data_IF_906474751892
#
_entry.id   IF_906474751892
#
_cell.length_a   1.000
_cell.length_b   1.000
_cell.length_c   1.000
_cell.angle_alpha   90.00
_cell.angle_beta   90.00
_cell.angle_gamma   90.00
#
_symmetry.space_group_name_H-M   'P 1'
#
loop_
_entity.id
_entity.type
_entity.pdbx_description
1 polymer ?
#
# COMPACT_ATOMS: atom_id res chain seq x y z
N UNK A 1 18.02 -20.74 -28.56
CA UNK A 1 19.15 -20.24 -29.37
C UNK A 1 19.54 -18.96 -29.46
N UNK A 2 19.57 -17.64 -28.52
CA UNK A 2 19.87 -16.28 -29.41
C UNK A 2 20.67 -16.24 -28.33
N UNK A 3 22.27 -15.41 -29.21
CA UNK A 3 23.13 -14.64 -27.75
C UNK A 3 23.15 -13.16 -28.50
N UNK A 4 22.42 -12.95 -26.97
CA UNK A 4 22.77 -11.49 -26.63
C UNK A 4 24.72 -10.95 -26.51
N UNK A 5 25.11 -10.18 -27.18
CA UNK A 5 26.24 -9.57 -27.19
C UNK A 5 26.44 -8.44 -26.69
N UNK A 6 26.77 -8.09 -24.99
CA UNK A 6 26.55 -6.25 -24.71
C UNK A 6 28.08 -5.91 -25.08
N UNK A 7 28.57 -5.03 -25.72
CA UNK A 7 29.40 -4.38 -26.00
C UNK A 7 29.95 -3.31 -24.89
N UNK A 8 30.88 -3.67 -24.34
CA UNK A 8 31.39 -2.68 -23.31
C UNK A 8 32.21 -1.35 -23.91
N UNK A 9 31.36 -0.09 -24.20
CA UNK A 9 32.37 1.09 -23.98
C UNK A 9 33.13 1.53 -22.86
N UNK A 10 33.36 0.97 -22.89
CA UNK A 10 34.49 1.59 -21.34
C UNK A 10 35.15 2.72 -22.33
N UNK A 11 35.18 4.39 -22.11
CA UNK A 11 35.75 5.08 -22.65
C UNK A 11 36.24 6.22 -21.31
N UNK A 12 37.99 5.53 -21.40
CA UNK A 12 38.97 6.35 -20.47
C UNK A 12 39.02 7.48 -20.78
N UNK A 13 38.86 8.57 -20.19
CA UNK A 13 39.54 10.07 -20.53
C UNK A 13 40.29 10.10 -19.29
N UNK A 14 41.97 10.46 -19.49
CA UNK A 14 42.59 11.11 -19.95
C UNK A 14 42.60 11.99 -19.01
N UNK A 15 44.11 11.71 -18.41
CA UNK A 15 45.09 12.61 -17.68
C UNK A 15 45.35 13.49 -18.16
N UNK A 16 45.27 15.00 -17.96
CA UNK A 16 45.37 16.06 -18.15
C UNK A 16 46.69 16.81 -16.79
N UNK A 17 48.01 17.22 -16.80
CA UNK A 17 48.69 18.50 -16.69
C UNK A 17 48.36 18.96 -15.16
N UNK A 18 49.67 17.85 -14.54
CA UNK A 18 50.14 19.29 -12.88
C UNK A 18 51.03 20.35 -13.95
N UNK A 19 49.99 21.37 -13.46
CA UNK A 19 51.36 22.71 -13.58
C UNK A 19 51.32 23.10 -12.40
N UNK A 20 52.23 23.15 -11.79
CA UNK A 20 52.46 23.83 -10.29
C UNK A 20 52.95 25.22 -10.52
N UNK A 21 52.44 25.77 -10.40
CA UNK A 21 52.36 27.82 -10.47
C UNK A 21 52.32 27.88 -8.56
N UNK A 22 54.02 28.27 -8.43
CA UNK A 22 53.90 28.88 -6.94
C UNK A 22 53.92 29.86 -7.47
N UNK A 23 52.59 30.68 -6.99
CA UNK A 23 52.18 32.44 -6.80
C UNK A 23 52.33 32.48 -5.56
N UNK A 24 53.83 33.22 -4.82
CA UNK A 24 54.13 33.73 -3.54
C UNK A 24 53.46 35.42 -3.29
N UNK A 25 52.06 35.22 -3.50
CA UNK A 25 51.38 36.44 -3.04
C UNK A 25 50.84 36.75 -1.68
N UNK A 26 51.68 37.62 -1.05
CA UNK A 26 51.75 38.09 0.30
C UNK A 26 50.36 38.72 0.35
N UNK A 27 48.79 38.08 0.57
CA UNK A 27 47.99 39.04 0.69
C UNK A 27 48.10 39.56 2.25
N UNK A 28 47.84 41.11 2.14
CA UNK A 28 47.60 41.53 2.73
C UNK A 28 46.05 41.47 3.31
N UNK A 29 46.00 41.48 4.46
CA UNK A 29 44.25 40.97 5.19
C UNK A 29 43.68 42.12 4.69
N UNK A 30 42.99 42.30 3.47
CA UNK A 30 41.84 43.00 3.09
C UNK A 30 40.38 42.33 3.72
N UNK A 31 39.91 42.61 4.63
CA UNK A 31 39.04 42.60 5.09
C UNK A 31 37.88 42.70 4.61
N UNK A 32 37.19 41.77 3.31
CA UNK A 32 36.59 41.60 2.99
C UNK A 32 34.82 41.55 3.51
N UNK A 33 34.26 42.97 3.81
CA UNK A 33 32.95 42.99 4.43
C UNK A 33 32.06 41.87 3.70
N UNK A 34 32.11 41.08 3.25
CA UNK A 34 31.08 40.63 2.36
C UNK A 34 29.93 40.93 2.77
N UNK A 35 29.18 41.82 1.90
CA UNK A 35 27.72 42.38 2.40
C UNK A 35 26.62 40.83 1.57
N UNK A 36 26.49 39.83 2.35
CA UNK A 36 25.95 39.00 1.55
C UNK A 36 24.48 39.56 2.17
N UNK A 37 23.86 40.05 1.47
CA UNK A 37 22.03 40.02 1.36
C UNK A 37 21.47 39.27 2.12
N UNK A 38 20.69 38.82 3.20
CA UNK A 38 19.90 37.49 3.23
C UNK A 38 19.61 36.39 2.37
N UNK A 39 20.35 35.59 1.38
CA UNK A 39 19.75 34.73 0.51
C UNK A 39 18.61 33.82 1.71
N UNK A 40 17.38 34.06 0.83
CA UNK A 40 16.18 33.07 1.30
C UNK A 40 16.90 31.41 1.69
N UNK A 41 16.33 31.24 2.53
CA UNK A 41 16.95 29.83 3.08
C UNK A 41 16.20 28.54 2.31
N UNK A 42 16.76 28.11 1.44
CA UNK A 42 16.87 26.88 1.01
C UNK A 42 16.08 25.40 1.76
N UNK A 43 14.83 25.40 1.79
CA UNK A 43 14.52 23.54 2.45
C UNK A 43 15.43 22.89 2.45
N UNK A 44 15.52 22.51 1.18
CA UNK A 44 15.94 21.13 0.46
C UNK A 44 17.25 21.04 0.28
N UNK A 45 18.10 22.20 0.73
CA UNK A 45 19.59 22.23 0.86
C UNK A 45 19.67 22.38 2.23
N UNK A 46 18.86 21.59 3.14
CA UNK A 46 19.06 21.02 4.25
C UNK A 46 19.72 19.62 4.04
N UNK A 47 20.73 19.06 5.12
CA UNK A 47 20.10 17.79 5.09
C UNK A 47 19.55 16.73 5.13
N UNK A 48 19.04 15.42 5.24
CA UNK A 48 18.17 14.48 4.94
C UNK A 48 17.95 14.63 6.42
N UNK A 49 18.69 14.40 7.74
CA UNK A 49 18.56 14.34 9.04
C UNK A 49 17.67 15.38 9.16
N UNK A 50 17.83 16.14 8.79
CA UNK A 50 17.34 17.64 9.43
C UNK A 50 16.14 17.90 9.01
N UNK A 51 15.71 17.19 7.76
CA UNK A 51 14.35 17.12 7.17
C UNK A 51 13.36 16.26 7.62
N UNK A 52 13.78 15.11 7.98
CA UNK A 52 13.58 14.20 8.87
C UNK A 52 12.87 14.60 10.33
N UNK A 53 13.93 15.51 10.98
CA UNK A 53 13.01 16.03 12.06
C UNK A 53 12.30 17.20 12.14
N UNK A 54 12.29 18.01 10.90
CA UNK A 54 11.18 18.77 10.56
C UNK A 54 10.16 17.91 10.25
N UNK A 55 9.67 17.29 9.90
CA UNK A 55 8.95 15.75 9.27
C UNK A 55 8.02 16.04 10.75
N UNK A 56 8.95 15.01 11.76
CA UNK A 56 8.38 14.57 12.81
C UNK A 56 7.78 15.90 13.59
N UNK A 57 7.77 17.27 13.32
CA UNK A 57 7.45 18.32 14.37
C UNK A 57 6.35 18.72 13.46
N UNK A 58 5.98 18.28 12.12
CA UNK A 58 4.94 18.48 11.23
C UNK A 58 3.56 17.41 11.21
N UNK A 59 4.05 16.83 12.58
CA UNK A 59 2.76 15.93 12.73
C UNK A 59 1.76 16.68 13.57
N UNK A 60 0.92 16.63 12.35
CA UNK A 60 -0.77 16.92 13.90
C UNK A 60 -1.42 16.31 14.65
N UNK A 61 -1.23 16.56 15.66
CA UNK A 61 -1.05 15.99 17.00
C UNK A 61 -2.77 15.81 17.38
N UNK A 62 -3.11 14.87 17.33
CA UNK A 62 -4.65 14.83 18.10
C UNK A 62 -4.44 15.13 19.70
N UNK A 63 -4.61 16.59 20.05
CA UNK A 63 -4.80 16.91 21.28
C UNK A 63 -5.77 16.45 21.88
N UNK A 64 -6.44 15.62 22.99
CA UNK A 64 -7.70 14.79 23.71
C UNK A 64 -9.05 14.41 22.75
N UNK A 65 -8.75 13.83 21.36
CA UNK A 65 -9.47 13.36 20.18
C UNK A 65 -10.27 14.64 19.99
N UNK A 66 -9.80 15.88 20.11
CA UNK A 66 -10.55 17.35 19.71
C UNK A 66 -9.66 18.03 18.78
N UNK A 67 -9.58 17.99 17.80
CA UNK A 67 -9.14 18.56 16.54
C UNK A 67 -9.07 20.22 17.27
N UNK A 68 -8.13 20.27 17.87
CA UNK A 68 -7.80 21.80 18.40
C UNK A 68 -8.09 22.78 17.06
N UNK A 69 -9.10 23.09 16.49
CA UNK A 69 -9.44 24.03 15.85
C UNK A 69 -8.63 24.22 14.56
N UNK A 70 -7.37 24.08 14.07
CA UNK A 70 -6.79 24.70 12.72
C UNK A 70 -5.61 23.49 12.15
N UNK A 71 -7.26 22.65 12.24
CA UNK A 71 -6.80 21.27 11.02
C UNK A 71 -6.83 22.03 9.77
N UNK A 72 -5.36 22.21 9.14
CA UNK A 72 -5.21 22.20 7.66
C UNK A 72 -6.59 21.68 6.76
N UNK A 73 -7.37 22.84 6.13
CA UNK A 73 -8.85 23.01 5.54
C UNK A 73 -8.44 23.24 4.39
N UNK A 74 -8.76 22.28 3.10
CA UNK A 74 -9.06 22.77 1.52
C UNK A 74 -9.58 24.13 1.41
N UNK A 75 -9.27 25.14 1.26
CA UNK A 75 -10.12 26.50 0.79
C UNK A 75 -11.22 26.38 -0.09
N UNK A 76 -11.07 25.02 -1.03
CA UNK A 76 -11.77 24.59 -2.12
C UNK A 76 -12.37 23.11 -2.16
N UNK A 77 -13.60 22.97 -2.01
CA UNK A 77 -14.09 21.86 -2.36
C UNK A 77 -13.73 21.34 -3.87
N UNK A 78 -13.54 19.92 -4.31
CA UNK A 78 -13.72 19.32 -5.56
C UNK A 78 -14.99 19.95 -6.20
N UNK A 79 -15.04 20.29 -7.54
CA UNK A 79 -15.94 20.36 -7.77
C UNK A 79 -17.08 19.35 -8.31
N UNK A 80 -18.07 19.77 -7.99
CA UNK A 80 -19.56 18.18 -7.92
C UNK A 80 -19.52 18.06 -6.16
N UNK A 81 -18.76 18.61 -5.49
CA UNK A 81 -19.04 18.15 -3.68
C UNK A 81 -20.27 18.83 -3.45
N UNK A 82 -21.47 18.41 -2.89
CA UNK A 82 -22.16 18.69 -2.89
C UNK A 82 -22.59 20.02 -1.39
N UNK A 83 -23.09 20.76 -0.66
CA UNK A 83 -23.15 21.09 0.81
C UNK A 83 -23.28 19.95 1.49
N UNK A 84 -24.34 19.21 1.31
CA UNK A 84 -24.73 17.72 1.91
C UNK A 84 -23.51 16.31 1.84
N UNK A 85 -22.92 16.24 0.87
CA UNK A 85 -21.31 15.70 1.08
C UNK A 85 -20.32 16.34 2.04
N UNK A 86 -20.50 17.41 2.36
CA UNK A 86 -19.37 18.21 3.00
C UNK A 86 -20.09 18.00 3.99
N UNK A 87 -21.23 18.60 4.68
CA UNK A 87 -22.04 18.37 5.89
C UNK A 87 -22.08 16.53 5.95
N UNK A 88 -22.33 15.46 5.60
CA UNK A 88 -22.28 14.26 6.15
C UNK A 88 -20.73 14.06 5.91
N UNK A 89 -19.93 13.88 5.19
CA UNK A 89 -18.15 14.22 5.29
C UNK A 89 -17.87 14.61 6.64
N UNK A 90 -18.16 15.48 7.17
CA UNK A 90 -18.13 15.61 8.17
C UNK A 90 -18.06 14.91 9.90
N UNK A 91 -19.30 13.97 9.46
CA UNK A 91 -19.40 12.40 10.47
C UNK A 91 -19.40 11.45 10.40
N UNK A 92 -18.90 11.22 8.79
CA UNK A 92 -18.15 10.00 8.32
C UNK A 92 -16.27 9.99 8.35
N UNK A 93 -16.01 9.40 9.59
CA UNK A 93 -14.89 9.64 9.81
C UNK A 93 -13.41 10.78 9.92
N UNK A 94 -13.56 11.74 11.10
CA UNK A 94 -12.64 12.62 10.92
C UNK A 94 -10.89 12.41 10.55
N UNK A 95 -11.10 12.51 8.85
CA UNK A 95 -9.56 12.27 8.56
C UNK A 95 -8.28 12.40 9.35
N UNK A 96 -8.21 11.18 9.83
CA UNK A 96 -7.39 10.90 11.05
C UNK A 96 -5.60 11.07 10.75
N UNK A 97 -5.60 11.28 9.25
CA UNK A 97 -4.37 11.43 8.69
C UNK A 97 -3.58 12.48 9.56
N UNK A 98 -2.55 12.10 9.74
CA UNK A 98 -1.41 12.85 10.55
C UNK A 98 -0.76 13.19 8.78
N UNK A 99 0.35 14.48 9.11
CA UNK A 99 0.46 15.33 7.88
C UNK A 99 0.40 15.56 6.81
N UNK A 100 -0.84 15.98 7.09
CA UNK A 100 -2.23 16.80 5.79
C UNK A 100 -1.06 17.52 5.15
N UNK A 101 -0.46 18.79 5.82
CA UNK A 101 0.57 19.63 5.02
C UNK A 101 1.57 19.09 4.31
N UNK A 102 2.31 18.36 4.64
CA UNK A 102 3.31 17.33 4.26
C UNK A 102 2.56 16.78 2.40
N UNK A 103 1.34 15.97 2.50
CA UNK A 103 0.77 15.78 1.52
C UNK A 103 0.67 16.95 0.06
N UNK A 104 0.50 18.03 0.91
CA UNK A 104 0.47 19.09 -0.52
C UNK A 104 1.84 20.22 -0.73
N UNK A 105 2.80 19.12 -0.37
CA UNK A 105 4.65 19.72 -0.79
C UNK A 105 4.82 19.20 -2.06
N UNK A 106 5.97 19.54 -2.71
CA UNK A 106 6.97 18.99 -3.45
C UNK A 106 7.08 17.74 -3.20
N UNK A 107 7.46 17.26 -4.87
CA UNK A 107 7.26 15.50 -4.79
C UNK A 107 8.41 14.92 -3.88
N UNK A 108 9.86 15.45 -4.14
CA UNK A 108 10.99 15.04 -3.62
C UNK A 108 10.65 14.58 -1.93
N UNK A 109 9.79 16.28 -1.32
CA UNK A 109 9.54 16.11 0.01
C UNK A 109 8.46 14.84 0.27
N UNK A 110 7.63 14.26 -0.90
CA UNK A 110 6.59 13.73 -0.46
C UNK A 110 7.01 11.96 -0.82
N UNK A 111 8.34 11.81 -1.30
CA UNK A 111 9.22 10.71 -1.23
C UNK A 111 10.25 10.64 -0.03
N UNK A 112 10.45 11.52 0.26
CA UNK A 112 10.90 11.33 1.61
C UNK A 112 10.39 11.16 2.77
N UNK A 113 9.44 11.71 2.97
CA UNK A 113 8.71 11.94 4.12
C UNK A 113 7.27 10.41 4.24
N UNK A 114 7.24 9.50 3.06
CA UNK A 114 6.17 8.52 2.58
C UNK A 114 6.24 7.33 3.80
N UNK A 115 7.48 6.99 3.94
CA UNK A 115 7.67 5.92 4.68
C UNK A 115 7.42 6.34 5.97
N UNK A 116 7.67 7.10 6.99
CA UNK A 116 7.10 7.23 7.96
C UNK A 116 5.37 8.03 8.23
N UNK A 117 5.00 8.30 6.57
CA UNK A 117 3.52 8.51 6.40
C UNK A 117 3.08 6.99 6.34
N UNK A 118 3.14 6.02 5.79
CA UNK A 118 2.92 4.34 5.72
C UNK A 118 2.65 4.13 7.26
N UNK A 119 4.11 4.10 7.97
CA UNK A 119 4.70 3.23 9.43
C UNK A 119 3.48 4.27 9.95
N UNK A 120 2.92 5.22 10.39
CA UNK A 120 2.45 5.73 11.20
C UNK A 120 0.58 6.17 11.09
N UNK A 121 0.61 6.08 9.44
CA UNK A 121 -1.47 6.28 9.06
C UNK A 121 -1.70 5.12 9.24
N UNK A 122 -2.84 4.88 10.03
CA UNK A 122 -3.96 3.74 9.84
C UNK A 122 -4.55 4.51 8.06
N UNK A 123 -4.72 4.15 6.78
CA UNK A 123 -5.12 4.08 6.16
C UNK A 123 -6.69 3.68 6.02
N UNK A 124 -7.59 4.11 5.59
CA UNK A 124 -8.96 3.69 5.50
C UNK A 124 -8.93 3.48 3.86
N UNK A 125 -9.32 2.50 3.32
CA UNK A 125 -9.45 2.30 1.72
C UNK A 125 -10.89 1.48 1.86
N UNK A 126 -11.48 1.99 0.75
CA UNK A 126 -13.02 1.12 0.49
C UNK A 126 -12.34 0.02 -0.29
N UNK A 127 -12.92 -0.80 -0.41
CA UNK A 127 -12.53 -2.65 -0.44
C UNK A 127 -12.44 -2.62 -2.26
N UNK A 128 -13.21 -1.67 -3.03
CA UNK A 128 -13.05 -1.44 -4.71
C UNK A 128 -11.90 -0.81 -4.87
N UNK A 129 -11.25 -0.07 -4.19
CA UNK A 129 -10.22 0.64 -4.13
C UNK A 129 -8.84 0.02 -3.76
N UNK A 130 -8.86 -0.88 -3.31
CA UNK A 130 -7.63 -1.92 -2.95
C UNK A 130 -6.96 -2.45 -3.73
N UNK A 131 -7.51 -2.54 -4.91
CA UNK A 131 -6.60 -2.89 -6.08
C UNK A 131 -5.64 -1.63 -6.37
N UNK A 132 -6.24 -0.64 -6.90
CA UNK A 132 -5.25 0.62 -7.42
C UNK A 132 -4.87 1.57 -6.06
N UNK A 133 -4.96 1.16 -4.84
CA UNK A 133 -4.59 1.44 -3.80
C UNK A 133 -2.88 0.67 -3.65
N UNK A 134 -3.07 -0.41 -3.40
CA UNK A 134 -1.48 -0.98 -3.84
C UNK A 134 -0.97 -0.93 -4.91
N UNK A 135 -1.52 -1.05 -6.01
CA UNK A 135 -0.32 -0.49 -7.12
C UNK A 135 0.14 0.69 -7.10
N UNK A 136 -0.57 1.73 -6.65
CA UNK A 136 0.16 3.37 -6.09
C UNK A 136 0.93 3.12 -5.28
N UNK A 137 0.53 2.80 -3.71
CA UNK A 137 1.47 3.03 -2.74
C UNK A 137 2.24 1.55 -2.30
N UNK A 138 2.40 0.32 -3.04
CA UNK A 138 3.36 -0.66 -2.80
C UNK A 138 3.42 -1.12 -4.45
N UNK A 139 3.92 -0.99 -5.14
CA UNK A 139 4.19 -1.27 -6.54
C UNK A 139 4.99 -2.33 -6.46
N UNK A 140 4.29 -3.64 -6.38
CA UNK A 140 5.19 -5.14 -6.50
C UNK A 140 6.22 -5.27 -7.70
N UNK A 141 5.90 -4.31 -8.53
CA UNK A 141 6.42 -4.29 -10.26
C UNK A 141 7.87 -3.69 -10.19
N UNK A 142 8.81 -3.61 -9.08
CA UNK A 142 9.75 -2.89 -9.55
C UNK A 142 11.15 -3.84 -8.79
N UNK A 143 12.02 -4.06 -9.73
CA UNK A 143 13.87 -4.77 -9.32
C UNK A 143 14.15 -2.64 -9.07
N UNK A 144 13.63 -2.45 -8.18
CA UNK A 144 13.86 -0.98 -7.69
C UNK A 144 14.80 -1.76 -5.85
N UNK A 145 16.14 -0.99 -6.25
CA UNK A 145 16.75 -1.70 -4.60
C UNK A 145 16.57 -1.33 -3.50
N UNK A 146 15.85 -0.13 -3.58
CA UNK A 146 15.23 1.14 -2.59
C UNK A 146 13.76 0.51 -1.93
N UNK A 147 12.83 -0.09 -2.55
CA UNK A 147 11.81 -1.13 -2.24
C UNK A 147 11.42 -2.01 -1.70
N UNK A 148 12.54 -2.70 -1.88
CA UNK A 148 12.31 -4.58 -1.44
C UNK A 148 12.25 -4.70 0.37
N UNK A 149 12.62 -3.82 1.19
CA UNK A 149 13.05 -3.92 2.92
C UNK A 149 12.23 -3.09 3.66
N UNK A 150 11.14 -1.83 2.96
CA UNK A 150 10.98 -1.31 4.01
C UNK A 150 9.58 -0.65 3.79
N UNK A 151 8.93 -0.82 3.27
CA UNK A 151 7.48 -0.80 3.32
C UNK A 151 6.74 -1.31 4.43
N UNK A 152 7.62 -0.51 5.55
CA UNK A 152 6.10 -0.76 6.69
C UNK A 152 5.03 0.25 6.85
N UNK A 153 4.22 -0.48 7.76
CA UNK A 153 2.94 0.76 7.44
C UNK A 153 1.53 -0.26 8.22
N UNK A 154 0.83 0.16 9.00
CA UNK A 154 -0.29 -0.32 9.31
C UNK A 154 -1.86 -0.06 8.51
N UNK A 155 -2.25 -1.13 7.59
CA UNK A 155 -2.94 -0.89 6.64
C UNK A 155 -4.37 -1.25 6.95
N UNK A 156 -5.24 -0.31 7.39
CA UNK A 156 -6.46 -0.80 7.54
C UNK A 156 -7.75 -1.10 7.08
N UNK A 157 -7.90 -1.92 5.96
CA UNK A 157 -8.83 -1.97 5.16
C UNK A 157 -9.94 -2.02 6.13
N UNK A 158 -10.93 -0.46 5.97
CA UNK A 158 -12.49 -0.98 6.09
C UNK A 158 -13.69 -1.45 5.07
N UNK A 159 -14.17 -2.29 5.45
CA UNK A 159 -15.28 -2.89 4.41
C UNK A 159 -16.22 -1.98 5.22
N UNK A 160 -16.38 -0.44 4.46
CA UNK A 160 -17.20 0.51 4.46
C UNK A 160 -18.57 -0.38 4.33
N UNK A 161 -19.21 -0.70 5.16
CA UNK A 161 -20.43 -1.20 5.23
C UNK A 161 -21.28 0.24 4.92
N UNK A 162 -21.68 0.22 3.85
CA UNK A 162 -21.61 1.52 2.92
C UNK A 162 -23.26 2.20 3.58
N UNK A 163 -23.01 2.66 4.66
CA UNK A 163 -24.37 3.38 5.15
C UNK A 163 -24.79 4.45 4.33
N UNK A 164 -24.07 3.97 2.38
CA UNK A 164 -25.13 4.90 1.60
C UNK A 164 -26.60 4.31 1.89
N UNK A 165 -27.20 5.42 1.74
CA UNK A 165 -29.09 5.20 1.21
C UNK A 165 -29.11 4.55 -0.06
N UNK A 166 -27.81 3.96 -0.90
CA UNK A 166 -28.37 2.70 -2.32
C UNK A 166 -28.41 1.76 -1.56
N UNK A 167 -29.61 0.91 -1.96
CA UNK A 167 -29.57 -0.17 -1.59
C UNK A 167 -28.63 -0.95 -2.36
N UNK A 168 -28.06 -1.68 -1.52
CA UNK A 168 -27.01 -3.08 -1.71
C UNK A 168 -27.16 -3.55 -2.84
N UNK A 169 -26.84 -2.90 -4.11
CA UNK A 169 -27.23 -3.57 -5.24
C UNK A 169 -25.68 -3.85 -5.58
N UNK A 170 -25.56 -5.13 -6.30
CA UNK A 170 -24.82 -6.24 -6.54
C UNK A 170 -23.97 -7.09 -6.10
N UNK A 171 -23.84 -8.54 -6.17
CA UNK A 171 -23.04 -8.89 -5.92
C UNK A 171 -21.38 -9.04 -5.50
N UNK A 172 -21.42 -7.57 -5.02
CA UNK A 172 -19.82 -6.91 -5.22
C UNK A 172 -18.38 -8.66 -5.33
N UNK A 173 -17.72 -8.65 -6.33
CA UNK A 173 -16.43 -9.46 -6.17
C UNK A 173 -15.36 -8.63 -6.03
N UNK A 174 -14.57 -8.74 -4.95
CA UNK A 174 -13.01 -8.00 -5.14
C UNK A 174 -11.99 -9.08 -5.01
N UNK A 175 -11.14 -8.58 -6.04
CA UNK A 175 -9.87 -9.61 -5.85
C UNK A 175 -9.04 -9.23 -4.94
N UNK A 176 -8.89 -10.03 -4.04
CA UNK A 176 -7.69 -9.91 -3.06
C UNK A 176 -6.14 -10.44 -3.52
N UNK A 177 -5.85 -11.15 -4.64
CA UNK A 177 -4.62 -11.37 -4.63
C UNK A 177 -3.60 -10.30 -4.23
N UNK A 178 -3.61 -8.79 -4.83
CA UNK A 178 -2.66 -8.40 -4.74
C UNK A 178 -2.07 -8.02 -3.16
N UNK A 179 -3.55 -7.70 -2.36
CA UNK A 179 -3.41 -7.57 -1.00
C UNK A 179 -2.77 -8.54 -0.34
N UNK A 180 -3.16 -10.07 -0.23
CA UNK A 180 -2.60 -11.07 0.05
C UNK A 180 -1.10 -11.21 -0.15
N UNK A 181 -0.81 -11.24 -1.70
CA UNK A 181 0.68 -10.74 -2.15
C UNK A 181 1.23 -10.02 -1.07
N UNK A 182 0.70 -8.78 -1.02
CA UNK A 182 1.46 -7.59 0.05
C UNK A 182 1.80 -8.07 1.69
N UNK A 183 0.60 -8.55 1.68
CA UNK A 183 0.48 -9.23 3.43
C UNK A 183 1.90 -10.09 3.13
N UNK A 184 1.89 -11.08 2.86
CA UNK A 184 2.90 -12.44 2.70
C UNK A 184 4.44 -11.96 2.14
N UNK A 185 4.45 -11.19 1.01
CA UNK A 185 6.00 -10.23 1.33
C UNK A 185 6.44 -9.45 2.17
N UNK A 186 5.69 -8.94 3.20
CA UNK A 186 5.90 -7.87 4.04
C UNK A 186 5.54 -8.10 5.48
N UNK A 187 6.45 -8.40 6.19
CA UNK A 187 6.29 -8.69 7.42
C UNK A 187 6.18 -7.59 8.15
N UNK A 188 6.37 -6.29 7.47
CA UNK A 188 6.27 -4.94 8.45
C UNK A 188 4.97 -4.35 8.11
N UNK A 189 3.90 -4.79 7.09
CA UNK A 189 3.29 -4.69 6.75
C UNK A 189 1.94 -5.48 7.67
N UNK A 190 1.35 -4.33 8.64
CA UNK A 190 0.41 -4.61 9.22
C UNK A 190 -1.17 -4.54 8.83
N UNK A 191 -2.13 -5.50 8.23
CA UNK A 191 -2.90 -5.57 7.43
C UNK A 191 -4.03 -5.76 8.11
N UNK A 192 -5.10 -5.08 8.43
CA UNK A 192 -6.41 -5.54 9.81
C UNK A 192 -7.58 -5.03 8.75
N UNK A 193 -8.47 -5.86 8.94
CA UNK A 193 -10.11 -5.87 8.55
C UNK A 193 -10.54 -5.08 9.92
N UNK A 194 -11.27 -3.86 9.27
CA UNK A 194 -12.48 -3.13 10.19
C UNK A 194 -13.59 -3.85 10.24
N UNK A 195 -14.26 -4.18 11.55
CA UNK A 195 -15.64 -4.21 11.46
C UNK A 195 -15.96 -5.22 11.37
N UNK A 196 -15.47 -6.22 10.86
CA UNK A 196 -15.76 -7.89 9.73
C UNK A 196 -14.95 -8.80 10.81
N UNK A 197 -15.15 -9.82 11.60
CA UNK A 197 -14.72 -10.86 12.23
C UNK A 197 -14.39 -11.86 10.83
N UNK A 198 -15.03 -12.49 10.45
CA UNK A 198 -15.16 -13.58 9.32
C UNK A 198 -13.78 -12.97 8.36
N UNK A 199 -13.47 -11.23 7.91
CA UNK A 199 -12.39 -10.56 7.24
C UNK A 199 -10.94 -10.88 8.35
N UNK A 200 -11.23 -10.88 9.48
CA UNK A 200 -10.29 -11.23 10.39
C UNK A 200 -9.43 -12.60 10.54
N UNK A 201 -10.29 -13.30 10.40
CA UNK A 201 -10.11 -15.35 10.19
C UNK A 201 -9.74 -15.50 9.21
N UNK A 202 -10.18 -14.55 8.03
CA UNK A 202 -9.22 -15.35 7.11
C UNK A 202 -7.80 -14.30 6.77
N UNK A 203 -7.77 -13.20 7.48
CA UNK A 203 -6.10 -12.89 7.51
C UNK A 203 -5.62 -14.10 8.17
N UNK A 204 -5.68 -14.58 9.31
CA UNK A 204 -5.25 -15.36 10.16
C UNK A 204 -5.30 -16.92 9.23
N UNK A 205 -5.75 -17.35 8.62
CA UNK A 205 -6.25 -18.23 8.12
C UNK A 205 -5.04 -18.22 7.14
N UNK A 206 -4.87 -16.79 6.24
CA UNK A 206 -3.56 -16.48 5.21
C UNK A 206 -2.55 -16.71 5.63
N UNK A 207 -2.49 -16.33 7.04
CA UNK A 207 -0.80 -16.76 7.58
C UNK A 207 -0.64 -17.97 8.10
N UNK A 208 -1.21 -18.47 8.77
CA UNK A 208 -1.04 -19.39 9.13
C UNK A 208 -0.91 -20.88 7.49
N UNK A 209 -1.47 -20.58 6.82
CA UNK A 209 -1.77 -21.27 5.33
C UNK A 209 -0.64 -20.52 4.27
N UNK A 210 0.14 -19.70 4.48
CA UNK A 210 1.08 -19.14 3.61
C UNK A 210 1.60 -19.74 2.29
N UNK A 211 2.57 -20.88 2.73
CA UNK A 211 3.01 -21.68 1.47
C UNK A 211 1.80 -21.89 0.73
N UNK A 212 0.94 -22.50 1.10
CA UNK A 212 -0.85 -23.21 0.33
C UNK A 212 -1.18 -21.85 -0.54
N UNK A 213 -0.93 -20.67 0.38
CA UNK A 213 -2.06 -19.56 -0.69
C UNK A 213 -1.05 -18.71 -1.42
N UNK A 214 0.68 -18.67 -1.59
CA UNK A 214 1.53 -18.77 -2.40
C UNK A 214 1.16 -19.43 -3.85
N UNK A 215 0.95 -21.10 -3.27
CA UNK A 215 0.87 -22.00 -4.92
C UNK A 215 -0.29 -21.52 -5.37
N UNK A 216 -0.87 -21.04 -4.40
CA UNK A 216 -2.51 -20.95 -5.51
C UNK A 216 -2.33 -19.98 -5.86
N UNK A 217 -1.70 -18.58 -5.53
CA UNK A 217 -1.50 -17.65 -6.50
C UNK A 217 -0.44 -17.52 -7.83
N UNK A 218 0.46 -18.33 -7.54
CA UNK A 218 1.45 -18.79 -8.37
C UNK A 218 0.72 -19.75 -9.42
N UNK A 219 -0.39 -20.45 -9.47
CA UNK A 219 -1.44 -21.41 -10.35
C UNK A 219 -2.20 -20.41 -11.08
N UNK A 220 -2.25 -19.37 -10.67
CA UNK A 220 -3.41 -17.98 -11.11
C UNK A 220 -4.66 -18.88 -10.78
N UNK A 221 -4.75 -19.07 -9.59
CA UNK A 221 -6.01 -18.68 -8.79
C UNK A 221 -6.55 -17.49 -8.80
N UNK A 222 -7.15 -17.14 -9.09
CA UNK A 222 -7.88 -15.66 -8.24
C UNK A 222 -9.18 -15.67 -7.29
N UNK A 223 -8.94 -14.56 -6.39
CA UNK A 223 -9.28 -14.92 -4.85
C UNK A 223 -9.99 -13.64 -4.94
N UNK A 224 -11.64 -14.10 -4.67
CA UNK A 224 -12.48 -12.78 -4.73
C UNK A 224 -12.93 -12.90 -3.15
N UNK A 225 -12.85 -11.74 -2.45
CA UNK A 225 -13.66 -11.42 -1.85
C UNK A 225 -15.27 -11.15 -2.02
N UNK A 226 -16.17 -11.62 -1.30
CA UNK A 226 -17.93 -11.64 -2.16
C UNK A 226 -18.75 -10.81 -0.99
N UNK A 227 -19.12 -9.80 -0.67
CA UNK A 227 -20.08 -9.33 0.03
C UNK A 227 -21.39 -9.71 0.12
N UNK A 228 -22.04 -10.63 0.42
CA UNK A 228 -23.52 -10.73 0.29
C UNK A 228 -24.02 -10.72 1.63
N UNK A 229 -25.57 -10.43 2.11
CA UNK A 229 -26.36 -9.90 3.30
C UNK A 229 -25.70 -9.50 4.57
N UNK A 230 -24.75 -8.39 4.26
CA UNK A 230 -23.94 -8.44 5.21
C UNK A 230 -23.09 -9.63 5.80
N UNK A 231 -22.56 -10.65 5.44
CA UNK A 231 -21.71 -11.66 5.43
C UNK A 231 -20.39 -11.66 4.62
N UNK A 232 -19.23 -11.57 5.20
CA UNK A 232 -18.36 -11.38 3.68
C UNK A 232 -17.87 -13.50 3.69
N UNK A 233 -18.16 -13.53 2.16
CA UNK A 233 -17.49 -14.32 1.35
C UNK A 233 -16.59 -14.76 1.24
N UNK A 234 -15.94 -16.15 0.66
CA UNK A 234 -14.44 -16.03 -0.53
C UNK A 234 -15.32 -17.35 -1.57
N UNK A 235 -14.89 -16.40 -2.07
CA UNK A 235 -14.49 -17.65 -3.85
C UNK A 235 -13.23 -17.68 -4.45
N UNK A 236 -12.97 -18.14 -4.76
CA UNK A 236 -12.03 -19.04 -5.09
C UNK A 236 -12.15 -19.16 -6.97
N UNK A 237 -11.85 -18.14 -7.70
CA UNK A 237 -12.19 -18.89 -9.15
C UNK A 237 -11.17 -19.53 -9.91
N UNK A 238 -11.21 -20.19 -10.57
CA UNK A 238 -10.36 -21.59 -10.93
C UNK A 238 -10.08 -21.42 -12.44
N UNK A 239 -9.05 -20.91 -12.81
CA UNK A 239 -8.54 -21.51 -14.79
C UNK A 239 -8.82 -22.73 -14.98
N UNK A 240 -8.29 -23.68 -14.28
CA UNK A 240 -7.97 -25.14 -14.44
C UNK A 240 -8.47 -26.06 -13.18
N UNK A 241 -9.80 -26.02 -12.92
CA UNK A 241 -10.26 -26.87 -11.20
C UNK A 241 -10.08 -27.82 -11.65
N UNK A 242 -10.12 -29.01 -12.27
CA UNK A 242 -9.80 -30.20 -12.49
C UNK A 242 -8.37 -30.39 -11.84
N UNK A 243 -6.98 -30.15 -12.43
CA UNK A 243 -6.33 -30.24 -12.47
C UNK A 243 -5.74 -29.52 -10.86
N UNK A 244 -6.11 -28.47 -10.50
CA UNK A 244 -5.79 -27.89 -9.32
C UNK A 244 -6.19 -28.65 -8.18
N UNK A 245 -7.50 -29.44 -7.49
CA UNK A 245 -8.16 -29.91 -6.81
C UNK A 245 -7.28 -31.25 -6.76
N UNK A 246 -6.66 -32.02 -7.88
CA UNK A 246 -5.90 -33.36 -7.57
C UNK A 246 -4.56 -33.13 -7.40
N UNK A 247 -3.90 -31.74 -7.13
CA UNK A 247 -2.65 -31.10 -6.59
C UNK A 247 -3.34 -30.86 -4.94
N UNK A 248 -4.48 -30.32 -4.76
CA UNK A 248 -4.37 -29.97 -3.48
C UNK A 248 -4.90 -30.96 -2.49
N UNK A 249 -5.89 -32.30 -3.56
CA UNK A 249 -6.08 -33.33 -2.38
C UNK A 249 -4.68 -34.26 -2.30
N UNK A 250 -3.55 -33.69 -3.35
CA UNK A 250 -1.74 -34.63 -2.89
C UNK A 250 -1.21 -33.97 -1.72
N UNK A 251 -1.98 -32.55 -1.56
CA UNK A 251 -0.88 -31.70 -0.82
C UNK A 251 -1.64 -31.71 1.10
N UNK A 252 -1.14 -32.06 1.97
CA UNK A 252 -1.18 -31.94 3.58
C UNK A 252 -1.81 -30.44 3.22
N UNK A 253 -1.30 -29.72 2.79
CA UNK A 253 -1.28 -27.93 3.63
C UNK A 253 -2.14 -27.78 2.77
N UNK A 254 -1.95 -27.45 1.30
CA UNK A 254 -3.68 -27.31 0.70
C UNK A 254 -4.70 -28.09 0.93
N UNK A 255 -5.07 -29.40 1.63
CA UNK A 255 -5.99 -30.03 1.98
C UNK A 255 -6.58 -29.13 3.60
N UNK A 256 -5.46 -28.70 4.37
CA UNK A 256 -5.81 -28.21 5.37
C UNK A 256 -6.43 -26.96 5.37
N UNK A 257 -5.46 -25.95 4.31
CA UNK A 257 -5.95 -24.94 4.12
C UNK A 257 -7.74 -25.06 3.26
N UNK A 258 -7.86 -26.13 2.78
CA UNK A 258 -9.24 -26.35 2.28
C UNK A 258 -9.93 -26.02 3.54
N UNK A 259 -9.92 -27.25 4.27
CA UNK A 259 -10.26 -27.86 5.73
C UNK A 259 -10.90 -26.04 6.54
N UNK A 260 -9.59 -25.35 6.71
CA UNK A 260 -9.63 -23.85 7.24
C UNK A 260 -10.67 -23.59 7.00
N UNK A 261 -10.85 -23.01 5.45
CA UNK A 261 -11.60 -22.42 4.06
C UNK A 261 -13.36 -23.11 4.62
N UNK A 262 -13.66 -23.89 5.30
CA UNK A 262 -14.96 -25.12 5.46
C UNK A 262 -15.29 -25.51 3.79
N UNK A 263 -14.00 -25.42 3.47
CA UNK A 263 -13.88 -25.92 2.00
C UNK A 263 -13.85 -27.90 1.32
N UNK A 264 -14.06 -28.04 2.55
CA UNK A 264 -13.62 -29.69 2.10
C UNK A 264 -14.52 -30.86 1.74
N UNK A 265 -14.42 -31.64 1.49
CA UNK A 265 -15.04 -32.37 0.41
C UNK A 265 -16.55 -32.70 0.06
N UNK A 266 -17.25 -32.40 1.26
CA UNK A 266 -18.59 -31.61 0.60
C UNK A 266 -19.22 -30.69 0.60
N UNK A 267 -18.28 -29.85 0.66
CA UNK A 267 -19.04 -28.03 0.53
C UNK A 267 -18.65 -27.73 -1.25
N UNK A 268 -18.40 -28.93 -2.03
CA UNK A 268 -18.21 -28.70 -3.67
C UNK A 268 -19.69 -28.43 -3.92
N UNK A 269 -19.97 -27.47 -3.72
CA UNK A 269 -21.20 -27.08 -4.37
C UNK A 269 -20.64 -25.92 -5.84
N UNK A 270 -19.98 -26.51 -6.90
CA UNK A 270 -19.50 -25.94 -8.08
C UNK A 270 -20.43 -25.63 -8.87
N UNK A 271 -20.49 -24.00 -8.94
CA UNK A 271 -21.10 -23.32 -9.68
C UNK A 271 -20.22 -23.37 -10.95
N UNK A 272 -20.83 -24.05 -12.45
CA UNK A 272 -20.00 -23.39 -13.69
C UNK A 272 -20.04 -22.04 -14.09
N UNK A 273 -19.36 -21.40 -14.17
CA UNK A 273 -20.12 -19.91 -15.16
C UNK A 273 -19.43 -20.20 -16.66
N UNK A 274 -19.69 -20.52 -17.12
CA UNK A 274 -18.98 -21.13 -18.83
C UNK A 274 -18.00 -22.09 -18.40
N UNK A 275 -16.62 -21.09 -18.62
CA UNK A 275 -15.39 -22.49 -18.74
C UNK A 275 -14.87 -21.95 -16.92
N UNK A 276 -15.36 -21.20 -16.45
CA UNK A 276 -15.13 -21.58 -15.49
C UNK A 276 -15.67 -21.87 -13.80
N UNK A 277 -15.17 -22.80 -13.60
CA UNK A 277 -15.35 -23.19 -11.89
C UNK A 277 -15.34 -21.95 -10.83
N UNK A 278 -16.48 -21.77 -10.45
CA UNK A 278 -16.62 -21.13 -9.01
C UNK A 278 -17.08 -21.68 -7.82
N UNK A 279 -16.29 -21.67 -6.29
CA UNK A 279 -16.92 -22.47 -5.30
C UNK A 279 -16.84 -21.15 -4.59
N UNK A 280 -18.37 -21.39 -3.84
CA UNK A 280 -18.92 -20.12 -2.80
C UNK A 280 -18.44 -20.55 -1.54
N UNK A 281 -17.84 -20.37 -0.72
CA UNK A 281 -17.69 -20.35 0.68
C UNK A 281 -18.94 -19.67 1.42
N UNK A 282 -19.22 -19.91 2.08
CA UNK A 282 -20.57 -19.56 2.74
C UNK A 282 -21.07 -20.50 4.16
N UNK A 283 -21.16 -20.12 5.70
CA UNK A 283 -19.87 -19.29 5.93
C UNK A 283 -19.32 -20.05 6.63
N UNK A 284 -18.01 -19.81 6.96
CA UNK A 284 -16.86 -19.99 8.42
C UNK A 284 -18.00 -20.51 9.58
N UNK A 285 -18.40 -21.16 9.69
CA UNK A 285 -19.41 -22.03 10.92
C UNK A 285 -18.56 -21.75 12.06
N UNK A 286 -19.09 -21.09 13.02
CA UNK A 286 -18.73 -21.31 14.64
C UNK A 286 -19.14 -22.79 14.70
#
# INVERSE_FOLDING_TARGET
MNSFTNDDGLRVKGSDQMHSSSNNNCHEAKTVVMDHEPSAFRFLDLHAELRNYIYEYAVEQKINNVRTGNGTRLKKAPAGTTANSLANANHTHESTRAFFGLTQVNRQIRSEYRPLYLKQNAVYIEVDSIPEYIETFYPMEVSHPDYSTNYGGSITITIAQQYTNHPIRVDRRILINPFLKLIFNNENAQCTFSDNADARDLIEIGLNHRAAWESLMDDGVEIFLELRYFRLGVILTLKAADEFWDRVNADRDGQSLMDALGLGARSRTQYRLGDLSCMNVFPLSY
#
